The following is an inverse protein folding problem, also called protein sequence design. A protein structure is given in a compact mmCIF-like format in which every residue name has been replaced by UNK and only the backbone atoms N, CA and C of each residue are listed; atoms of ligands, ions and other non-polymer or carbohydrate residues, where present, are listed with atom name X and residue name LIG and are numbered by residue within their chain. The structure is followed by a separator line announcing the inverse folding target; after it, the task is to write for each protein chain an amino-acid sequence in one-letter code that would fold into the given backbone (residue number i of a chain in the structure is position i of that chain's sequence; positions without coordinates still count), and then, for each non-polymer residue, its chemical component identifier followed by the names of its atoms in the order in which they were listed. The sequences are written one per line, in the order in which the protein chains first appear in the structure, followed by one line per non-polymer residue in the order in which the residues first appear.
data_IF_312733032330
#
_entry.id   IF_312733032330
#
_cell.length_a   1.000
_cell.length_b   1.000
_cell.length_c   1.000
_cell.angle_alpha   90.00
_cell.angle_beta   90.00
_cell.angle_gamma   90.00
#
_symmetry.space_group_name_H-M   'P 1'
#
loop_
_entity.id
_entity.type
_entity.pdbx_description
1 polymer ?
#
# COMPACT_ATOMS: atom_id res chain seq x y z
N UNK A 1 -3.40 8.90 15.56
CA UNK A 1 -4.31 7.79 15.48
C UNK A 1 -3.68 7.42 14.12
N UNK A 2 -4.01 6.33 13.60
CA UNK A 2 -3.38 6.12 11.72
C UNK A 2 -4.42 4.98 11.30
N UNK A 3 -5.35 5.67 10.48
CA UNK A 3 -6.14 4.82 9.97
C UNK A 3 -6.05 4.29 8.45
N UNK A 4 -5.39 3.08 8.40
CA UNK A 4 -4.82 2.35 6.99
C UNK A 4 -3.80 2.91 6.44
N UNK A 5 -2.61 3.51 7.62
CA UNK A 5 -1.75 4.32 7.33
C UNK A 5 -0.67 3.43 6.69
N UNK A 6 0.01 3.37 5.29
CA UNK A 6 1.45 2.67 5.49
C UNK A 6 2.79 3.00 6.25
N UNK A 7 3.09 1.46 6.51
CA UNK A 7 4.13 1.60 7.66
C UNK A 7 5.73 1.18 6.94
N UNK A 8 5.30 0.48 5.47
CA UNK A 8 6.37 0.04 4.76
C UNK A 8 7.09 0.98 3.69
N UNK A 9 8.07 1.19 3.15
CA UNK A 9 8.49 2.21 1.98
C UNK A 9 7.52 1.93 0.89
N UNK A 10 7.76 3.30 0.35
CA UNK A 10 6.12 3.42 -0.77
C UNK A 10 6.43 2.30 -2.13
N UNK A 11 7.46 2.46 -2.60
CA UNK A 11 7.28 1.44 -3.47
C UNK A 11 7.24 -0.13 -2.92
N UNK A 12 7.43 -1.01 -1.52
CA UNK A 12 6.86 -1.84 -1.15
C UNK A 12 5.15 -1.72 -1.27
N UNK A 13 4.70 -0.75 -0.72
CA UNK A 13 3.42 -0.81 -0.50
C UNK A 13 2.76 -0.49 -1.65
N UNK A 14 3.08 0.06 -2.96
CA UNK A 14 2.71 0.38 -4.29
C UNK A 14 2.73 -1.54 -4.98
N UNK A 15 3.64 -2.21 -4.71
CA UNK A 15 3.95 -3.26 -5.24
C UNK A 15 2.99 -4.39 -4.59
N UNK A 16 2.76 -4.13 -3.06
CA UNK A 16 1.72 -5.32 -2.14
C UNK A 16 0.12 -4.86 -2.67
N UNK A 17 -0.07 -3.88 -3.26
CA UNK A 17 -1.21 -3.16 -3.68
C UNK A 17 -1.60 -3.44 -4.96
N UNK A 18 -0.88 -3.74 -6.16
CA UNK A 18 -0.80 -3.89 -7.10
C UNK A 18 -1.16 -5.43 -7.38
N UNK A 19 -0.16 -6.27 -6.35
CA UNK A 19 -0.63 -7.94 -6.34
C UNK A 19 -1.91 -8.16 -5.71
N UNK A 20 -2.25 -7.25 -4.98
CA UNK A 20 -3.52 -7.71 -3.94
C UNK A 20 -4.87 -7.21 -4.60
N UNK A 21 -4.78 -6.21 -5.22
CA UNK A 21 -6.06 -5.85 -6.69
C UNK A 21 -5.91 -6.57 -7.47
N UNK A 22 -5.02 -6.88 -8.31
CA UNK A 22 -4.47 -7.94 -9.53
C UNK A 22 -5.09 -8.84 -9.16
N UNK A 23 -4.97 -9.98 -8.10
CA UNK A 23 -5.54 -10.91 -7.62
C UNK A 23 -7.33 -10.72 -7.45
N UNK A 24 -7.22 -9.94 -6.41
CA UNK A 24 -8.60 -9.60 -6.26
C UNK A 24 -9.70 -9.15 -7.69
N UNK A 25 -9.01 -9.29 -8.56
CA UNK A 25 -9.77 -9.15 -9.77
C UNK A 25 -9.84 -10.58 -10.84
N UNK A 26 -9.33 -11.23 -10.10
CA UNK A 26 -9.33 -12.40 -10.55
C UNK A 26 -8.05 -13.06 -11.45
N UNK A 27 -7.09 -12.43 -11.36
CA UNK A 27 -5.40 -12.72 -12.20
C UNK A 27 -4.82 -14.33 -11.64
N UNK A 28 -4.32 -14.55 -12.32
CA UNK A 28 -3.67 -16.30 -11.47
C UNK A 28 -2.39 -15.30 -11.17
N UNK A 29 -1.70 -16.35 -10.34
CA UNK A 29 -0.09 -16.08 -9.44
C UNK A 29 0.56 -15.46 -10.33
N UNK A 30 0.62 -16.71 -11.08
CA UNK A 30 1.76 -16.43 -12.39
C UNK A 30 1.78 -14.78 -13.01
N UNK A 31 0.85 -14.34 -14.08
CA UNK A 31 0.52 -13.22 -14.37
C UNK A 31 0.47 -12.57 -13.49
N UNK A 32 -0.09 -11.98 -11.89
CA UNK A 32 0.05 -11.28 -10.81
C UNK A 32 1.60 -10.90 -10.56
N UNK A 33 2.68 -12.20 -10.33
CA UNK A 33 3.94 -12.00 -9.73
C UNK A 33 4.91 -11.23 -11.26
N UNK A 34 4.41 -11.90 -12.31
CA UNK A 34 5.07 -11.38 -13.68
C UNK A 34 4.97 -9.43 -14.05
N UNK A 35 3.44 -9.18 -13.43
CA UNK A 35 3.30 -7.88 -13.44
C UNK A 35 4.26 -7.29 -12.17
N UNK A 36 4.08 -7.47 -11.04
CA UNK A 36 4.70 -7.09 -10.08
C UNK A 36 6.48 -7.07 -10.47
N UNK A 37 6.93 -8.26 -10.75
CA UNK A 37 8.78 -7.74 -11.35
C UNK A 37 8.95 -7.04 -12.52
N UNK A 38 7.89 -6.58 -12.93
CA UNK A 38 7.60 -5.82 -13.88
C UNK A 38 7.74 -4.43 -13.28
N UNK A 39 6.87 -4.01 -12.71
CA UNK A 39 6.90 -2.86 -11.87
C UNK A 39 7.36 -2.43 -10.85
N UNK A 40 8.22 -3.50 -10.15
CA UNK A 40 9.59 -3.33 -9.23
C UNK A 40 10.50 -3.08 -10.31
N UNK A 41 10.86 -3.71 -11.50
CA UNK A 41 12.13 -2.54 -12.07
C UNK A 41 11.75 -1.63 -12.78
N UNK A 42 10.89 -1.25 -13.22
CA UNK A 42 10.31 0.22 -13.12
C UNK A 42 10.88 1.31 -11.87
N UNK A 43 9.95 1.21 -10.84
CA UNK A 43 10.12 1.84 -9.39
C UNK A 43 11.88 1.87 -9.16
N UNK A 44 12.53 1.05 -9.11
CA UNK A 44 13.77 0.19 -8.93
C UNK A 44 14.53 1.89 -10.37
N UNK A 45 14.54 1.14 -11.83
CA UNK A 45 15.00 2.28 -12.82
C UNK A 45 14.65 3.58 -12.27
N UNK A 46 13.81 4.51 -11.82
CA UNK A 46 12.75 5.21 -11.56
C UNK A 46 13.72 5.90 -10.27
N UNK A 47 13.54 5.14 -9.34
CA UNK A 47 13.89 5.90 -8.02
C UNK A 47 15.82 6.03 -8.16
N UNK A 48 16.77 5.41 -8.70
CA UNK A 48 18.29 5.40 -9.10
C UNK A 48 18.30 7.15 -10.00
N UNK A 49 19.44 7.43 -10.08
CA UNK A 49 19.83 8.81 -10.48
C UNK A 49 19.47 8.79 -12.11
N UNK A 50 18.59 7.70 -12.55
CA UNK A 50 18.77 8.06 -13.71
C UNK A 50 18.25 9.13 -14.51
N UNK A 51 18.68 10.10 -15.18
CA UNK A 51 17.88 11.23 -15.76
C UNK A 51 16.72 11.42 -16.96
N UNK A 52 16.83 10.03 -17.50
CA UNK A 52 15.30 9.45 -18.71
C UNK A 52 13.94 9.63 -17.59
N UNK A 53 13.43 10.48 -18.24
CA UNK A 53 11.60 10.25 -17.53
C UNK A 53 11.17 9.70 -18.44
N UNK A 54 10.16 8.38 -17.82
CA UNK A 54 9.62 7.66 -18.39
C UNK A 54 8.54 8.10 -19.57
N UNK A 55 7.60 9.33 -18.87
CA UNK A 55 6.51 10.20 -19.91
C UNK A 55 7.36 10.79 -21.03
N UNK A 56 8.46 10.89 -21.29
CA UNK A 56 9.23 11.22 -22.36
C UNK A 56 9.08 10.01 -23.47
N UNK A 57 9.04 8.30 -23.27
CA UNK A 57 9.47 7.46 -24.05
C UNK A 57 9.15 5.85 -23.01
N UNK A 58 7.63 5.96 -22.60
CA UNK A 58 7.20 5.11 -21.83
C UNK A 58 7.32 3.74 -22.72
N UNK A 59 6.87 3.91 -24.09
CA UNK A 59 6.82 2.77 -24.74
C UNK A 59 8.09 2.13 -25.61
N UNK A 60 8.92 2.94 -25.28
CA UNK A 60 10.37 2.35 -25.51
C UNK A 60 10.98 1.76 -24.14
N UNK A 61 11.14 2.36 -22.97
CA UNK A 61 11.47 2.00 -21.97
C UNK A 61 10.98 0.68 -21.43
N UNK A 62 9.55 0.60 -21.18
CA UNK A 62 8.75 -0.46 -20.66
C UNK A 62 9.30 -1.72 -20.83
N UNK A 63 9.55 -2.01 -22.97
CA UNK A 63 9.80 -3.19 -23.24
C UNK A 63 11.33 -3.50 -23.14
N UNK A 64 11.95 -2.60 -22.64
CA UNK A 64 13.88 -2.29 -22.75
C UNK A 64 13.84 -2.82 -20.93
N UNK A 65 13.25 -2.76 -20.34
CA UNK A 65 13.10 -3.22 -18.66
C UNK A 65 12.20 -4.59 -18.32
N UNK A 66 11.10 -4.80 -19.33
CA UNK A 66 10.90 -5.93 -19.29
C UNK A 66 10.80 -6.75 -20.20
N UNK A 67 11.93 -6.90 -21.01
CA UNK A 67 12.67 -8.11 -22.59
C UNK A 67 12.48 -8.98 -22.19
N UNK A 68 12.75 -9.58 -20.96
CA UNK A 68 12.53 -11.22 -20.64
C UNK A 68 11.28 -11.46 -19.64
N UNK A 69 10.50 -10.53 -19.23
CA UNK A 69 9.00 -11.07 -18.96
C UNK A 69 7.89 -10.81 -20.19
N UNK A 70 7.33 -12.38 -20.06
CA UNK A 70 6.28 -12.26 -21.01
C UNK A 70 5.04 -11.84 -20.09
N UNK A 71 4.48 -10.61 -20.36
CA UNK A 71 3.91 -10.08 -20.16
C UNK A 71 2.44 -9.94 -21.23
N UNK A 72 1.29 -10.08 -20.93
CA UNK A 72 -0.26 -10.33 -21.23
C UNK A 72 -0.14 -8.79 -21.75
N UNK A 73 -0.51 -8.51 -23.16
CA UNK A 73 -0.95 -7.44 -23.68
C UNK A 73 -1.54 -6.29 -22.94
N UNK A 74 -2.24 -6.25 -22.46
CA UNK A 74 -3.44 -5.86 -21.42
C UNK A 74 -2.95 -5.25 -19.85
N UNK A 75 -1.89 -6.12 -19.63
CA UNK A 75 -0.97 -5.67 -18.25
C UNK A 75 0.40 -5.00 -18.75
N UNK A 76 0.72 -5.34 -20.02
CA UNK A 76 1.87 -4.29 -20.56
C UNK A 76 1.29 -2.67 -20.80
N UNK A 77 0.24 -2.76 -21.54
CA UNK A 77 -0.52 -1.61 -21.44
C UNK A 77 -0.88 -0.75 -20.46
N UNK A 78 -1.61 -1.76 -19.16
CA UNK A 78 -1.48 -0.81 -17.57
C UNK A 78 -0.35 -0.57 -17.27
N UNK A 79 1.09 -1.24 -17.34
CA UNK A 79 2.34 -0.36 -17.19
C UNK A 79 2.72 0.62 -17.70
N UNK A 80 2.60 0.88 -19.34
CA UNK A 80 2.80 1.94 -19.79
C UNK A 80 2.13 3.07 -19.37
N UNK A 81 0.75 2.93 -18.81
CA UNK A 81 0.09 3.75 -18.18
C UNK A 81 0.60 4.40 -16.62
N UNK A 82 0.91 3.30 -15.90
CA UNK A 82 1.42 3.58 -14.70
C UNK A 82 3.13 4.38 -14.72
N UNK A 83 3.81 3.92 -15.68
CA UNK A 83 5.09 4.78 -16.22
C UNK A 83 4.92 6.06 -16.48
N UNK A 84 3.79 6.59 -17.09
CA UNK A 84 3.47 7.80 -17.34
C UNK A 84 3.18 8.87 -16.00
N UNK A 85 2.73 8.28 -14.91
CA UNK A 85 2.02 8.56 -14.02
C UNK A 85 3.50 8.71 -12.99
N UNK A 86 4.36 7.67 -12.86
CA UNK A 86 5.76 7.88 -11.90
C UNK A 86 6.64 8.88 -11.82
N UNK A 87 6.44 9.41 -13.37
CA UNK A 87 7.11 10.72 -13.20
C UNK A 87 7.17 12.27 -12.49
N UNK A 88 5.67 11.88 -11.57
CA UNK A 88 5.62 13.19 -11.13
C UNK A 88 6.23 13.23 -9.74
N UNK A 89 6.97 14.41 -9.27
CA UNK A 89 7.71 14.46 -8.32
C UNK A 89 7.11 14.17 -7.08
N UNK A 90 6.10 14.04 -6.97
CA UNK A 90 5.06 13.86 -5.48
C UNK A 90 5.57 11.83 -5.30
N UNK A 91 4.99 11.22 -6.91
CA UNK A 91 5.24 10.01 -6.64
C UNK A 91 6.49 9.26 -6.38
N UNK A 92 7.68 10.01 -7.14
CA UNK A 92 9.36 9.60 -7.04
C UNK A 92 9.27 9.86 -5.24
N UNK A 93 9.07 11.04 -4.69
CA UNK A 93 9.70 11.21 -3.18
C UNK A 93 8.70 10.00 -2.50
N UNK A 94 7.08 9.69 -3.06
CA UNK A 94 6.77 8.64 -2.03
C UNK A 94 7.16 7.07 -2.25
N UNK A 95 8.02 6.57 -3.37
CA UNK A 95 8.34 5.82 -3.46
C UNK A 95 9.69 5.85 -3.01
N UNK A 96 10.76 6.69 -2.87
CA UNK A 96 11.75 6.50 -2.24
C UNK A 96 11.10 6.75 -0.40
N UNK A 97 10.15 6.95 -0.20
CA UNK A 97 10.15 7.49 1.14
C UNK A 97 10.35 6.40 1.93
N UNK A 98 11.51 6.28 3.06
CA UNK A 98 10.97 5.19 4.50
C UNK A 98 10.68 5.61 5.75
N UNK A 99 9.20 5.71 6.04
CA UNK A 99 8.75 5.67 7.09
C UNK A 99 9.43 5.25 8.41
N UNK A 100 10.04 4.25 8.61
CA UNK A 100 11.09 3.24 9.23
C UNK A 100 11.55 4.52 10.50
N UNK A 101 12.31 5.04 9.82
CA UNK A 101 13.13 5.99 10.37
C UNK A 101 12.44 7.66 10.87
N UNK A 102 11.32 7.72 10.60
CA UNK A 102 10.66 8.37 11.59
C UNK A 102 9.59 7.75 12.58
N UNK A 103 9.34 6.97 12.46
CA UNK A 103 8.35 5.78 13.24
C UNK A 103 9.26 5.65 14.68
N UNK A 104 10.58 5.15 14.20
CA UNK A 104 11.70 4.91 15.48
C UNK A 104 11.85 5.99 16.30
N UNK A 105 11.54 7.73 16.05
CA UNK A 105 11.45 8.42 16.95
C UNK A 105 10.50 9.04 18.01
N UNK A 106 9.25 7.95 17.12
CA UNK A 106 7.93 8.21 17.76
C UNK A 106 8.50 7.68 19.56
N UNK A 107 7.84 9.03 20.27
CA UNK A 107 7.70 8.63 21.93
C UNK A 107 6.77 8.56 22.60
N UNK A 108 5.35 8.79 21.82
CA UNK A 108 3.88 8.83 22.13
C UNK A 108 3.31 7.06 21.89
N UNK A 109 2.19 6.99 22.44
CA UNK A 109 1.16 5.48 21.86
C UNK A 109 0.86 6.22 20.66
N UNK A 110 0.98 4.56 20.04
CA UNK A 110 0.49 5.05 18.53
C UNK A 110 -0.86 3.68 18.80
N UNK A 111 -1.75 4.34 17.87
CA UNK A 111 -3.05 3.54 17.16
C UNK A 111 -2.97 3.35 15.91
N UNK A 112 -2.91 2.06 15.56
CA UNK A 112 -2.51 1.66 13.74
C UNK A 112 -3.74 0.67 13.61
N UNK A 113 -3.98 0.97 13.02
CA UNK A 113 -6.05 -0.04 12.67
C UNK A 113 -5.91 0.44 10.93
N UNK A 114 -5.82 -1.51 10.42
CA UNK A 114 -6.61 -1.35 9.11
C UNK A 114 -7.10 -2.57 8.50
N UNK A 115 -8.50 -2.50 7.45
CA UNK A 115 -9.21 -3.70 7.85
C UNK A 115 -8.75 -4.59 7.00
N UNK A 116 -8.45 -6.03 7.34
CA UNK A 116 -7.96 -7.04 6.36
C UNK A 116 -8.53 -7.68 5.23
N UNK A 117 -9.26 -7.08 4.78
CA UNK A 117 -9.43 -7.16 3.31
C UNK A 117 -8.91 -5.77 2.80
N UNK A 118 -8.49 -4.69 2.85
CA UNK A 118 -7.94 -3.26 2.87
C UNK A 118 -7.06 -4.34 1.36
N UNK A 119 -7.03 -3.92 0.13
CA UNK A 119 -6.39 -3.93 -1.03
C UNK A 119 -5.25 -2.63 -1.43
N UNK A 120 -5.34 -1.80 -0.20
CA UNK A 120 -4.30 -0.82 -0.54
C UNK A 120 -3.51 -0.74 -0.07
N UNK A 121 -3.58 -0.75 1.55
CA UNK A 121 -2.89 -1.21 2.49
C UNK A 121 -2.62 -2.42 2.97
N UNK A 122 -1.42 -3.36 2.89
CA UNK A 122 -1.72 -4.69 3.13
C UNK A 122 -1.58 -4.63 4.75
N UNK A 123 -2.55 -4.99 5.38
CA UNK A 123 -2.96 -5.18 7.22
C UNK A 123 -1.78 -5.91 8.05
N UNK A 124 -1.39 -7.01 7.53
CA UNK A 124 -0.61 -8.15 8.11
C UNK A 124 1.05 -7.32 8.16
N UNK A 125 1.37 -7.36 6.55
CA UNK A 125 2.96 -6.50 6.30
C UNK A 125 2.71 -5.44 7.16
N UNK A 126 1.57 -4.53 7.30
CA UNK A 126 2.37 -3.03 7.59
C UNK A 126 1.77 -2.98 9.06
N UNK A 127 1.22 -3.84 9.93
CA UNK A 127 1.02 -4.33 11.04
C UNK A 127 2.26 -4.59 11.90
N UNK A 128 2.75 -5.89 10.90
CA UNK A 128 4.18 -6.50 11.60
C UNK A 128 5.06 -5.76 11.39
N UNK A 129 5.19 -4.78 10.23
CA UNK A 129 6.19 -4.06 10.05
C UNK A 129 6.53 -2.75 11.25
N UNK A 130 4.94 -2.40 11.51
CA UNK A 130 4.83 -1.15 12.67
C UNK A 130 5.61 -2.08 14.47
N UNK A 131 5.56 -3.75 14.43
CA UNK A 131 5.61 -4.39 15.47
C UNK A 131 6.86 -4.33 15.78
N UNK A 132 7.81 -4.66 14.44
CA UNK A 132 9.27 -4.51 14.38
C UNK A 132 10.10 -3.22 14.49
N UNK A 133 9.24 -1.93 14.10
CA UNK A 133 9.78 -0.48 14.03
C UNK A 133 9.48 0.38 15.17
N UNK A 134 8.37 -0.11 16.35
CA UNK A 134 8.09 0.89 16.85
C UNK A 134 9.09 0.51 18.30
N UNK A 135 9.51 1.66 18.89
CA UNK A 135 10.30 1.39 20.14
C UNK A 135 9.55 0.77 20.95
N UNK A 136 9.98 -0.35 21.65
CA UNK A 136 9.53 -1.20 22.95
C UNK A 136 8.45 -0.87 23.53
N UNK A 137 8.91 0.60 24.38
CA UNK A 137 8.23 1.43 25.41
C UNK A 137 6.82 1.74 24.76
N UNK A 138 7.15 2.39 23.60
CA UNK A 138 6.30 2.64 23.27
C UNK A 138 4.58 1.51 22.62
N UNK A 139 5.19 0.71 21.71
CA UNK A 139 4.62 -0.35 21.53
C UNK A 139 3.76 -0.93 22.62
N UNK A 140 4.46 -0.73 23.90
CA UNK A 140 3.90 -1.84 24.77
C UNK A 140 2.45 -0.85 25.18
N UNK A 141 2.30 0.21 24.78
CA UNK A 141 1.42 1.38 25.18
C UNK A 141 0.41 1.75 24.05
N UNK A 142 0.50 0.83 22.51
CA UNK A 142 0.22 1.49 21.43
C UNK A 142 -1.26 0.12 20.86
N UNK A 143 -1.77 0.45 20.79
CA UNK A 143 -2.94 -0.22 19.72
C UNK A 143 -2.55 -0.38 17.99
N UNK A 144 -2.16 -1.83 17.80
CA UNK A 144 -1.77 -2.37 16.99
C UNK A 144 -3.63 -3.35 16.02
N UNK A 145 -4.00 -2.95 15.12
CA UNK A 145 -5.23 -4.02 15.28
C UNK A 145 -5.51 -4.09 13.69
N UNK A 146 -5.89 -5.19 12.84
CA UNK A 146 -6.42 -5.11 11.69
C UNK A 146 -7.95 -5.86 12.20
N UNK A 147 -8.77 -5.14 11.44
CA UNK A 147 -10.45 -5.51 11.59
C UNK A 147 -10.92 -6.46 10.34
N UNK A 148 -11.70 -7.63 10.84
CA UNK A 148 -12.01 -8.88 9.88
C UNK A 148 -12.86 -7.73 8.79
N UNK A 149 -13.02 -8.47 7.75
CA UNK A 149 -13.82 -8.22 6.42
C UNK A 149 -13.84 -6.80 6.30
N UNK A 150 -13.24 -5.64 6.53
CA UNK A 150 -13.22 -4.23 6.69
C UNK A 150 -12.28 -3.95 5.60
N UNK A 151 -12.51 -2.92 4.69
CA UNK A 151 -11.85 -2.97 3.18
C UNK A 151 -11.04 -1.12 3.84
N UNK A 152 -10.55 -0.61 3.30
CA UNK A 152 -9.41 0.33 3.34
C UNK A 152 -10.40 1.59 3.63
N UNK A 153 -11.44 1.89 3.51
CA UNK A 153 -12.48 2.65 4.31
C UNK A 153 -13.05 2.18 5.57
N UNK A 154 -12.95 1.19 5.76
CA UNK A 154 -13.50 0.53 7.38
C UNK A 154 -14.56 0.31 7.00
N UNK A 155 -14.89 -0.05 5.81
CA UNK A 155 -16.40 -0.62 5.09
C UNK A 155 -16.43 -2.03 4.96
N UNK A 156 -17.61 -2.92 5.73
CA UNK A 156 -17.71 -4.31 5.56
C UNK A 156 -17.62 -4.37 3.99
N UNK A 157 -16.73 -5.77 3.61
CA UNK A 157 -16.55 -5.58 2.32
C UNK A 157 -16.69 -7.01 1.75
N UNK A 158 -17.04 -7.74 0.53
CA UNK A 158 -16.89 -8.95 0.20
C UNK A 158 -14.95 -8.99 -0.23
N UNK A 159 -14.79 -8.83 -1.08
CA UNK A 159 -13.70 -8.61 -2.02
C UNK A 159 -12.83 -7.68 -1.60
N UNK A 160 -13.29 -6.42 -0.75
CA UNK A 160 -12.24 -4.99 -0.25
C UNK A 160 -11.74 -4.44 -1.68
N UNK A 161 -12.18 -4.36 -3.01
CA UNK A 161 -11.83 -4.07 -3.88
C UNK A 161 -12.49 -2.58 -3.76
N UNK A 162 -11.87 -1.34 -4.79
CA UNK A 162 -12.39 -0.09 -4.23
C UNK A 162 -13.56 -0.14 -5.50
N UNK A 163 -13.82 -1.12 -6.30
CA UNK A 163 -15.15 -1.29 -6.98
C UNK A 163 -16.20 -1.52 -6.14
N UNK A 164 -16.42 -1.60 -4.94
CA UNK A 164 -17.09 -2.25 -4.22
C UNK A 164 -17.43 -0.78 -3.13
N UNK A 165 -16.67 -0.20 -2.89
CA UNK A 165 -16.74 1.35 -2.50
C UNK A 165 -18.01 1.91 -2.56
N UNK A 166 -18.48 2.31 -3.88
CA UNK A 166 -19.86 3.03 -3.79
C UNK A 166 -20.92 2.61 -3.36
N UNK A 167 -21.07 0.99 -3.70
CA UNK A 167 -22.34 0.58 -3.24
C UNK A 167 -22.73 0.16 -1.60
N UNK A 168 -21.77 0.35 -0.96
CA UNK A 168 -21.84 -0.18 0.56
C UNK A 168 -22.15 1.42 1.17
N UNK A 169 -23.48 1.13 1.63
CA UNK A 169 -24.06 2.17 2.17
C UNK A 169 -23.48 2.30 3.26
N UNK A 170 -22.63 1.90 4.90
CA UNK A 170 -21.85 1.88 5.62
C UNK A 170 -20.72 2.85 5.13
N UNK A 171 -20.34 4.39 6.11
CA UNK A 171 -19.53 4.98 5.45
C UNK A 171 -18.30 4.37 6.59
N UNK A 172 -18.33 4.32 7.90
CA UNK A 172 -17.14 3.30 8.51
C UNK A 172 -17.95 2.43 9.63
N UNK A 173 -17.14 1.54 9.79
CA UNK A 173 -18.17 0.51 11.07
C UNK A 173 -17.84 1.42 12.02
N UNK A 174 -18.89 0.86 12.97
CA UNK A 174 -19.27 1.63 14.42
C UNK A 174 -18.26 1.09 15.17
N UNK A 175 -17.72 -0.18 15.44
CA UNK A 175 -16.64 -0.43 16.12
C UNK A 175 -15.05 -0.01 15.91
N UNK A 176 -15.04 0.25 14.75
CA UNK A 176 -13.82 1.14 14.40
C UNK A 176 -14.11 2.46 14.86
N UNK A 177 -14.74 2.91 15.16
CA UNK A 177 -15.55 4.48 16.33
C UNK A 177 -15.20 4.19 17.63
N UNK A 178 -15.99 3.37 18.07
CA UNK A 178 -16.20 3.16 19.23
C UNK A 178 -14.48 2.88 19.96
N UNK A 179 -13.74 1.88 18.98
CA UNK A 179 -12.36 1.37 19.21
C UNK A 179 -11.22 2.94 19.73
N UNK A 180 -11.38 3.40 18.46
CA UNK A 180 -11.18 4.95 18.48
C UNK A 180 -11.38 5.97 19.90
N UNK A 181 -12.42 5.82 19.62
CA UNK A 181 -12.77 6.92 20.62
C UNK A 181 -12.43 6.31 22.44
N UNK A 182 -12.77 4.82 22.05
CA UNK A 182 -12.33 4.30 23.70
C UNK A 182 -10.64 4.83 24.03
N UNK A 183 -9.75 4.28 23.03
CA UNK A 183 -8.34 4.38 22.46
C UNK A 183 -7.92 5.74 23.33
N UNK A 184 -8.41 6.91 22.75
CA UNK A 184 -8.55 8.17 22.68
C UNK A 184 -8.27 8.37 23.98
N UNK A 185 -9.26 8.11 24.74
CA UNK A 185 -10.08 8.60 26.25
C UNK A 185 -9.05 7.63 27.09
N UNK A 186 -8.92 6.60 26.93
CA UNK A 186 -7.77 5.47 27.81
C UNK A 186 -6.34 6.28 27.95
N UNK A 187 -5.87 6.64 26.39
CA UNK A 187 -4.49 7.76 26.36
C UNK A 187 -4.57 8.54 27.15
N UNK A 188 -5.73 9.88 27.04
CA UNK A 188 -5.58 11.05 27.26
C UNK A 188 -5.45 11.10 28.87
N UNK A 189 -5.88 10.40 29.46
CA UNK A 189 -6.20 10.34 30.73
C UNK A 189 -4.84 10.07 31.49
#
# INVERSE_FOLDING_TARGET
VSLAGPVLQGDSVLLMQNRDVLTAAGLDKDNVEKYATALSRVFKYRMSEQKMKFSDKPESLVPMLTMDINLMPELRKNLIETVKMVDSPWLVSYLKYDPATDIRKINSPVMLIIGDNDKQVNATANIQAAENILPKAVKAKSLLKAYPTLNHLFQPSETGSPGEYAKIETTISEEVLDDITCWINKTTK
#
